data_IF_195416342531
#
_entry.id   IF_195416342531
#
_cell.length_a   1.000
_cell.length_b   1.000
_cell.length_c   1.000
_cell.angle_alpha   90.00
_cell.angle_beta   90.00
_cell.angle_gamma   90.00
#
_symmetry.space_group_name_H-M   'P 1'
#
loop_
_entity.id
_entity.type
_entity.pdbx_description
1 polymer ?
#
# COMPACT_ATOMS: atom_id res chain seq x y z
N UNK A 1 -18.43 15.01 12.99
CA UNK A 1 -18.43 13.44 11.55
C UNK A 1 -16.78 13.18 12.01
N UNK A 2 -16.31 11.99 12.59
CA UNK A 2 -14.98 11.72 12.30
C UNK A 2 -14.85 10.52 11.49
N UNK A 3 -13.56 10.75 10.94
CA UNK A 3 -12.72 9.42 10.37
C UNK A 3 -11.85 8.40 11.25
N UNK A 4 -11.99 7.39 10.71
CA UNK A 4 -11.47 6.45 11.38
C UNK A 4 -9.75 6.33 10.96
N UNK A 5 -9.10 6.68 12.30
CA UNK A 5 -7.35 6.59 12.29
C UNK A 5 -6.95 5.47 12.80
N UNK A 6 -5.46 4.91 12.26
CA UNK A 6 -5.17 4.08 12.65
C UNK A 6 -3.46 4.85 13.21
N UNK A 7 -3.05 4.00 14.76
CA UNK A 7 -1.94 4.80 15.13
C UNK A 7 -0.83 3.64 15.06
N UNK A 8 0.12 4.09 14.22
CA UNK A 8 1.25 2.75 13.81
C UNK A 8 1.84 3.35 14.28
N UNK A 9 2.61 2.78 15.75
CA UNK A 9 4.56 3.19 16.21
C UNK A 9 5.53 2.38 15.90
N UNK A 10 5.01 1.09 15.21
CA UNK A 10 6.18 -0.01 14.62
C UNK A 10 5.81 0.40 12.61
N UNK A 11 6.91 1.08 12.64
CA UNK A 11 7.41 2.10 11.06
C UNK A 11 7.85 0.48 10.30
N UNK A 12 8.06 -0.41 10.92
CA UNK A 12 7.88 -1.65 9.67
C UNK A 12 6.96 -2.10 9.38
N UNK A 13 5.69 -1.60 10.19
CA UNK A 13 4.40 -2.53 10.10
C UNK A 13 3.83 -1.72 8.92
N UNK A 14 4.25 -0.47 8.50
CA UNK A 14 3.27 0.35 8.03
C UNK A 14 3.11 0.12 6.48
N UNK A 15 4.09 -0.12 5.99
CA UNK A 15 3.83 -0.39 4.45
C UNK A 15 2.78 -1.63 4.46
N UNK A 16 2.82 -2.45 5.03
CA UNK A 16 1.73 -3.47 5.09
C UNK A 16 0.23 -3.21 5.03
N UNK A 17 0.31 -2.38 6.26
CA UNK A 17 -1.00 -1.91 6.93
C UNK A 17 -1.70 -0.64 5.40
N UNK A 18 -0.73 -0.19 5.21
CA UNK A 18 -1.54 0.67 4.08
C UNK A 18 -1.49 0.01 3.24
N UNK A 19 -0.81 -0.82 2.09
CA UNK A 19 -1.32 -1.49 1.17
C UNK A 19 -2.55 -2.42 1.32
N UNK A 20 -2.85 -3.08 2.85
CA UNK A 20 -3.94 -3.55 3.12
C UNK A 20 -5.07 -2.76 3.32
N UNK A 21 -4.79 -1.33 2.90
CA UNK A 21 -6.10 -0.46 2.95
C UNK A 21 -6.39 -0.14 1.86
N UNK A 22 -5.40 -0.12 0.63
CA UNK A 22 -5.60 0.92 -0.28
C UNK A 22 -5.86 -0.01 -0.89
N UNK A 23 -7.60 0.71 -2.40
CA UNK A 23 -8.08 0.05 -3.48
C UNK A 23 -7.29 0.99 -4.95
N UNK A 24 -7.95 0.23 -5.87
CA UNK A 24 -7.65 0.61 -7.07
C UNK A 24 -8.24 2.57 -7.28
N UNK A 25 -7.03 3.14 -7.77
CA UNK A 25 -7.54 4.62 -8.25
C UNK A 25 -7.59 5.64 -6.44
N UNK A 26 -6.70 4.76 -5.69
CA UNK A 26 -6.57 5.71 -4.37
C UNK A 26 -5.51 6.37 -4.75
N UNK A 27 -4.95 7.41 -3.90
CA UNK A 27 -3.96 8.31 -3.39
C UNK A 27 -3.35 8.16 -2.44
N UNK A 28 -1.83 7.85 -2.31
CA UNK A 28 -1.55 7.76 -0.94
C UNK A 28 -0.30 9.10 -0.71
N UNK A 29 -0.54 9.68 0.18
CA UNK A 29 0.69 10.51 0.43
C UNK A 29 1.62 10.29 1.75
N UNK A 30 3.14 10.02 1.56
CA UNK A 30 3.40 10.01 2.76
C UNK A 30 4.30 11.22 3.36
N UNK A 31 3.65 12.10 4.57
CA UNK A 31 3.84 13.51 4.95
C UNK A 31 4.91 13.48 6.35
N UNK A 32 5.87 14.05 6.20
CA UNK A 32 6.31 14.39 8.04
C UNK A 32 7.91 15.10 7.28
N UNK A 33 8.54 15.25 8.21
CA UNK A 33 9.88 15.56 8.35
C UNK A 33 10.61 14.07 9.15
N UNK A 34 12.08 13.79 7.98
CA UNK A 34 12.64 12.83 8.68
C UNK A 34 12.60 11.29 7.50
N UNK A 35 12.06 10.02 8.47
CA UNK A 35 12.19 8.84 7.62
C UNK A 35 10.88 8.72 7.11
N UNK A 36 10.00 9.38 7.32
CA UNK A 36 8.57 8.97 6.39
C UNK A 36 8.76 9.34 4.70
N UNK A 37 10.52 9.87 4.51
CA UNK A 37 10.04 9.60 2.82
C UNK A 37 10.51 8.05 2.57
N UNK A 38 11.33 7.22 3.33
CA UNK A 38 11.29 6.33 3.00
C UNK A 38 10.43 4.91 3.15
N UNK A 39 9.38 5.63 3.13
CA UNK A 39 8.33 4.62 2.97
C UNK A 39 6.91 4.48 1.76
N UNK A 40 7.80 5.72 1.21
CA UNK A 40 7.48 6.13 -0.26
C UNK A 40 7.25 4.44 -1.47
N UNK A 41 8.64 3.89 -1.20
CA UNK A 41 9.10 2.60 -2.15
C UNK A 41 8.86 1.37 -1.59
N UNK A 42 8.60 1.82 0.08
CA UNK A 42 8.35 0.21 0.59
C UNK A 42 6.37 0.24 0.91
N UNK A 43 5.83 1.35 0.65
CA UNK A 43 4.68 1.02 0.13
C UNK A 43 4.38 0.13 -0.82
N UNK A 44 4.93 0.91 -2.10
CA UNK A 44 5.03 0.59 -3.74
C UNK A 44 5.05 -0.93 -3.80
N UNK A 45 6.54 -1.21 -3.55
CA UNK A 45 7.01 -2.44 -2.94
C UNK A 45 5.58 -3.41 -2.16
N UNK A 46 4.76 -3.52 -1.29
CA UNK A 46 3.97 -4.11 -0.40
C UNK A 46 2.76 -3.67 -1.74
N UNK A 47 2.53 -2.92 -2.39
CA UNK A 47 1.16 -3.04 -3.09
C UNK A 47 1.51 -4.00 -4.10
N UNK A 48 3.06 -3.41 -4.69
CA UNK A 48 3.18 -5.08 -6.05
C UNK A 48 3.03 -6.29 -5.69
N UNK A 49 3.03 -6.82 -4.54
CA UNK A 49 3.20 -7.90 -4.23
C UNK A 49 2.21 -8.04 -3.68
N UNK A 50 1.23 -7.58 -3.04
CA UNK A 50 0.01 -7.59 -3.01
C UNK A 50 -1.33 -8.26 -4.16
N UNK A 51 -1.11 -7.23 -5.36
CA UNK A 51 -1.81 -7.35 -7.02
C UNK A 51 -1.14 -8.43 -7.34
N UNK A 52 -0.02 -9.19 -6.89
CA UNK A 52 0.42 -10.26 -7.23
C UNK A 52 0.17 -11.94 -7.02
N UNK A 53 -0.48 -11.37 -5.38
CA UNK A 53 -1.73 -12.50 -4.31
C UNK A 53 -2.72 -11.96 -5.36
N UNK A 54 -3.31 -11.26 -5.52
CA UNK A 54 -4.62 -11.06 -5.90
C UNK A 54 -4.84 -11.34 -7.15
N UNK A 55 -4.39 -11.98 -8.29
CA UNK A 55 -3.99 -12.18 -9.53
C UNK A 55 -4.57 -13.64 -9.73
N UNK A 56 -6.11 -14.17 -9.85
CA UNK A 56 -5.57 -15.14 -10.48
C UNK A 56 -5.31 -15.20 -11.81
N UNK A 57 -4.98 -16.13 -12.35
CA UNK A 57 -4.08 -16.75 -13.27
C UNK A 57 -5.03 -15.57 -15.10
N UNK A 58 -4.79 -14.73 -15.11
CA UNK A 58 -5.53 -14.29 -16.47
C UNK A 58 -5.06 -15.47 -17.61
N UNK A 59 -6.35 -16.11 -17.92
CA UNK A 59 -5.74 -16.83 -19.38
C UNK A 59 -5.64 -16.09 -20.27
N UNK A 60 -4.20 -16.46 -21.26
CA UNK A 60 -4.16 -15.06 -22.29
C UNK A 60 -5.34 -14.87 -23.34
N UNK A 61 -5.42 -13.55 -23.52
CA UNK A 61 -6.45 -13.36 -24.45
C UNK A 61 -5.28 -13.64 -26.11
N UNK A 62 -5.98 -14.86 -26.61
CA UNK A 62 -5.94 -14.95 -27.81
C UNK A 62 -6.56 -13.96 -28.66
N UNK A 63 -6.00 -13.33 -29.04
CA UNK A 63 -6.35 -12.64 -30.58
C UNK A 63 -5.39 -12.09 -30.95
#
# INVERSE_FOLDING_TARGET
MSVPVRYLPDFSAVAGEVAAAAGPGDVIVTMGAGDVTLLGPEIVTALRVQANRGAPGRPGVLQ
#
